data_IF_886412962776
#
_entry.id   IF_886412962776
#
_cell.length_a   1.000
_cell.length_b   1.000
_cell.length_c   1.000
_cell.angle_alpha   90.00
_cell.angle_beta   90.00
_cell.angle_gamma   90.00
#
_symmetry.space_group_name_H-M   'P 1'
#
loop_
_entity.id
_entity.type
_entity.pdbx_description
1 polymer ?
#
# COMPACT_ATOMS: atom_id res chain seq x y z
N UNK A 1 -8.90 8.75 16.29
CA UNK A 1 -10.68 8.49 17.09
C UNK A 1 -11.55 10.26 17.04
N UNK A 2 -12.38 10.09 16.87
CA UNK A 2 -13.40 11.17 16.79
C UNK A 2 -12.92 12.21 16.16
N UNK A 3 -13.14 11.71 14.77
CA UNK A 3 -13.21 12.38 13.16
C UNK A 3 -14.88 11.90 12.68
N UNK A 4 -15.19 13.03 12.57
CA UNK A 4 -16.62 12.93 11.73
C UNK A 4 -16.64 13.31 10.67
N UNK A 5 -17.28 12.47 9.55
CA UNK A 5 -17.51 13.23 7.83
C UNK A 5 -18.82 12.50 7.70
N UNK A 6 -19.41 13.73 6.95
CA UNK A 6 -20.60 13.21 6.37
C UNK A 6 -20.16 13.02 5.06
N UNK A 7 -20.63 11.75 4.14
CA UNK A 7 -20.37 11.13 3.02
C UNK A 7 -21.13 10.77 2.24
N UNK A 8 -20.91 10.80 1.01
CA UNK A 8 -22.73 10.60 -0.18
C UNK A 8 -22.75 9.44 -0.48
N UNK A 9 -23.57 8.53 -0.31
CA UNK A 9 -23.54 7.13 -0.27
C UNK A 9 -22.99 6.77 -2.04
N UNK A 10 -23.50 7.80 -2.93
CA UNK A 10 -22.59 7.82 -4.12
C UNK A 10 -21.21 7.80 -4.54
N UNK A 11 -20.19 8.38 -3.38
CA UNK A 11 -19.30 8.67 -3.47
C UNK A 11 -18.65 7.29 -3.31
N UNK A 12 -19.34 6.60 -2.41
CA UNK A 12 -18.81 5.26 -2.40
C UNK A 12 -18.88 4.02 -2.50
N UNK A 13 -20.47 3.84 -3.09
CA UNK A 13 -21.26 2.72 -3.46
C UNK A 13 -21.11 2.68 -5.22
N UNK A 14 -20.92 3.38 -5.73
CA UNK A 14 -20.83 3.80 -7.17
C UNK A 14 -19.26 3.33 -7.45
N UNK A 15 -18.23 3.39 -6.90
CA UNK A 15 -17.13 2.86 -7.68
C UNK A 15 -17.07 1.70 -7.96
N UNK A 16 -15.97 1.78 -9.20
CA UNK A 16 -15.83 -0.31 -9.57
C UNK A 16 -15.10 -0.79 -8.76
N UNK A 17 -14.27 -0.63 -7.81
CA UNK A 17 -13.92 -1.16 -6.61
C UNK A 17 -14.76 -1.50 -5.58
N UNK A 18 -15.63 -0.62 -5.48
CA UNK A 18 -16.50 -0.88 -4.18
C UNK A 18 -17.87 -1.84 -4.18
N UNK A 19 -18.22 -1.59 -5.67
CA UNK A 19 -19.51 -2.59 -6.40
C UNK A 19 -19.04 -3.69 -6.21
N UNK A 20 -17.79 -4.66 -5.75
CA UNK A 20 -17.36 -5.49 -5.67
C UNK A 20 -17.83 -6.70 -4.00
N UNK A 21 -17.58 -5.65 -3.45
CA UNK A 21 -17.81 -5.50 -1.90
C UNK A 21 -19.42 -5.77 -1.82
N UNK A 22 -20.19 -6.83 -2.66
CA UNK A 22 -21.34 -7.42 -2.42
C UNK A 22 -22.15 -7.44 -0.84
N UNK A 23 -22.54 -5.92 -0.41
CA UNK A 23 -23.09 -5.82 0.90
C UNK A 23 -24.12 -6.33 0.78
N UNK A 24 -24.58 -7.15 1.58
CA UNK A 24 -25.50 -7.98 2.08
C UNK A 24 -26.54 -7.85 3.00
N UNK A 25 -27.56 -6.89 3.20
CA UNK A 25 -28.48 -6.73 1.47
C UNK A 25 -27.66 -5.49 0.50
N UNK A 26 -27.84 -6.11 -0.51
CA UNK A 26 -27.95 -5.41 -1.98
C UNK A 26 -27.64 -3.93 -1.47
N UNK A 27 -26.90 -3.40 -2.33
CA UNK A 27 -27.19 -1.68 -2.02
C UNK A 27 -28.43 -1.05 -2.46
N UNK A 28 -28.95 0.14 -2.07
CA UNK A 28 -30.56 0.54 -2.56
C UNK A 28 -30.61 0.90 -4.31
N UNK A 29 -31.37 1.27 -4.70
CA UNK A 29 -31.47 1.32 -6.43
C UNK A 29 -30.47 2.88 -6.08
N UNK A 30 -30.05 3.33 -7.48
CA UNK A 30 -29.04 4.09 -7.34
C UNK A 30 -29.69 6.00 -7.53
N UNK A 31 -30.94 5.80 -8.07
CA UNK A 31 -31.75 7.54 -7.57
C UNK A 31 -32.20 7.27 -5.67
N UNK A 32 -32.00 5.96 -5.28
CA UNK A 32 -32.13 5.78 -3.51
C UNK A 32 -30.90 6.54 -3.14
N UNK A 33 -29.72 5.86 -3.70
CA UNK A 33 -28.22 6.49 -2.84
C UNK A 33 -27.81 7.64 -3.21
N UNK A 34 -29.02 8.43 -4.52
CA UNK A 34 -27.98 9.51 -5.00
C UNK A 34 -28.30 10.39 -3.60
N UNK A 35 -29.52 10.34 -2.82
CA UNK A 35 -30.14 10.78 -1.78
C UNK A 35 -29.51 10.51 -0.83
N UNK A 36 -28.72 10.00 -0.42
CA UNK A 36 -28.37 9.66 0.73
C UNK A 36 -27.05 9.41 1.37
N UNK A 37 -27.15 10.52 2.26
CA UNK A 37 -25.42 10.78 3.38
C UNK A 37 -25.60 9.83 4.07
N UNK A 38 -24.23 9.37 4.61
CA UNK A 38 -24.09 8.73 5.97
C UNK A 38 -22.82 9.41 6.79
N UNK A 39 -23.43 9.52 7.80
CA UNK A 39 -22.31 9.98 9.19
C UNK A 39 -21.50 9.23 9.11
N UNK A 40 -19.78 9.03 9.12
CA UNK A 40 -19.26 7.97 9.58
C UNK A 40 -18.39 8.85 10.77
N UNK A 41 -18.14 8.02 11.84
CA UNK A 41 -17.40 8.54 13.17
C UNK A 41 -16.36 7.49 13.20
N UNK A 42 -15.18 8.01 13.29
CA UNK A 42 -13.78 7.22 13.64
C UNK A 42 -13.64 6.84 15.01
N UNK A 43 -13.84 5.45 15.39
CA UNK A 43 -13.38 5.18 17.06
C UNK A 43 -12.00 5.06 17.33
N UNK A 44 -11.10 5.20 16.41
CA UNK A 44 -9.66 5.22 16.71
C UNK A 44 -8.96 3.29 17.31
N UNK A 45 -9.87 2.05 17.11
CA UNK A 45 -9.04 1.10 16.99
C UNK A 45 -8.11 0.19 16.25
N UNK A 46 -7.24 0.34 16.56
CA UNK A 46 -6.41 -0.47 15.60
C UNK A 46 -6.58 -2.00 15.36
N UNK A 47 -7.31 -2.62 16.31
CA UNK A 47 -7.69 -4.14 16.11
C UNK A 47 -8.69 -4.29 15.16
N UNK A 48 -10.19 -3.34 15.60
CA UNK A 48 -11.03 -3.29 14.29
C UNK A 48 -10.79 -2.91 12.79
N UNK A 49 -9.79 -2.15 13.00
CA UNK A 49 -9.67 -1.63 12.03
C UNK A 49 -8.33 -2.94 10.98
N UNK A 50 -7.69 -3.26 11.30
CA UNK A 50 -7.11 -4.74 11.29
C UNK A 50 -7.78 -5.86 10.61
N UNK A 51 -8.87 -5.87 11.67
CA UNK A 51 -9.98 -7.12 11.16
C UNK A 51 -10.70 -6.73 10.17
N UNK A 52 -11.35 -5.38 9.64
CA UNK A 52 -12.09 -5.06 8.47
C UNK A 52 -11.15 -5.09 7.29
N UNK A 53 -9.89 -4.46 7.33
CA UNK A 53 -8.94 -4.39 6.52
C UNK A 53 -8.31 -5.95 5.84
N UNK A 54 -8.07 -6.62 6.84
CA UNK A 54 -7.78 -8.11 6.61
C UNK A 54 -9.32 -8.91 5.83
N UNK A 55 -10.42 -8.66 5.64
CA UNK A 55 -10.75 -9.18 4.75
C UNK A 55 -10.60 -9.13 3.44
N UNK A 56 -9.61 -7.68 3.13
CA UNK A 56 -9.78 -7.19 1.61
C UNK A 56 -8.66 -8.76 0.94
N UNK A 57 -8.02 -9.40 1.59
CA UNK A 57 -7.03 -10.46 1.43
C UNK A 57 -7.36 -11.69 1.94
N UNK A 58 -7.97 -12.38 0.84
CA UNK A 58 -8.79 -13.93 1.13
C UNK A 58 -7.44 -14.84 0.65
N UNK A 59 -7.37 -15.70 1.99
CA UNK A 59 -5.94 -16.51 1.72
C UNK A 59 -6.16 -17.97 1.53
N UNK A 60 -7.53 -17.90 0.39
CA UNK A 60 -8.04 -19.12 -0.44
C UNK A 60 -6.93 -19.20 -1.66
N UNK A 61 -6.07 -20.51 -1.33
CA UNK A 61 -5.32 -20.52 -2.67
C UNK A 61 -5.37 -22.07 -3.26
N UNK A 62 -5.94 -22.60 -4.32
CA UNK A 62 -5.62 -23.66 -4.81
C UNK A 62 -4.11 -24.07 -5.90
N UNK A 63 -3.23 -22.89 -5.91
CA UNK A 63 -2.15 -23.14 -6.45
C UNK A 63 -0.86 -23.74 -5.15
N UNK A 64 0.30 -23.78 -5.39
CA UNK A 64 1.74 -24.52 -4.36
C UNK A 64 1.72 -23.52 -3.51
N UNK A 65 1.65 -21.72 -3.73
CA UNK A 65 1.51 -20.47 -3.02
C UNK A 65 1.00 -19.64 -3.62
N UNK A 66 0.68 -18.82 -3.02
CA UNK A 66 -0.27 -17.67 -3.01
C UNK A 66 0.06 -16.43 -2.39
N UNK A 67 -0.32 -15.58 -2.37
CA UNK A 67 -0.27 -14.08 -1.49
C UNK A 67 -1.79 -13.85 -1.15
N UNK A 68 -3.17 -13.52 -1.98
CA UNK A 68 -4.08 -13.23 -1.65
C UNK A 68 -5.28 -13.67 -3.09
N UNK A 69 -6.40 -13.68 -2.40
CA UNK A 69 -7.42 -14.40 -3.58
C UNK A 69 -6.85 -15.01 -4.55
N UNK A 70 -6.76 -16.35 -4.45
CA UNK A 70 -5.91 -17.39 -5.26
C UNK A 70 -5.10 -16.87 -6.21
N UNK A 71 -4.23 -15.65 -5.76
CA UNK A 71 -2.94 -15.23 -7.01
C UNK A 71 -1.94 -16.01 -6.56
N UNK A 72 -1.62 -16.83 -7.05
CA UNK A 72 0.14 -17.12 -7.35
C UNK A 72 1.33 -16.59 -7.25
N UNK A 73 1.84 -16.71 -6.09
CA UNK A 73 3.38 -15.79 -5.33
C UNK A 73 4.03 -16.50 -5.37
N UNK A 74 5.71 -16.71 -5.55
CA UNK A 74 6.37 -17.43 -4.50
C UNK A 74 6.77 -16.88 -3.57
N UNK A 75 7.90 -17.37 -2.21
CA UNK A 75 8.20 -16.69 -1.50
C UNK A 75 9.28 -15.26 -2.08
N UNK A 76 8.99 -14.19 -0.79
CA UNK A 76 9.63 -13.12 -1.24
C UNK A 76 11.34 -13.41 -0.63
N UNK A 77 11.83 -13.49 -2.01
CA UNK A 77 13.63 -14.37 -1.83
C UNK A 77 14.44 -13.68 -1.11
N UNK A 78 14.47 -12.14 -2.28
CA UNK A 78 16.09 -10.98 -2.61
C UNK A 78 15.07 -9.61 -2.08
N UNK A 79 16.13 -8.84 -1.06
CA UNK A 79 16.17 -7.49 -1.69
C UNK A 79 14.79 -6.47 -2.52
N UNK A 80 13.73 -6.35 -1.99
CA UNK A 80 12.26 -5.12 -2.32
C UNK A 80 12.24 -3.95 -1.88
N UNK A 81 12.23 -2.79 -2.89
CA UNK A 81 11.85 -1.52 -2.95
C UNK A 81 10.41 -1.33 -2.62
N UNK A 82 10.11 -0.76 -1.63
CA UNK A 82 8.88 0.03 -1.56
C UNK A 82 8.74 1.18 -1.60
N UNK A 83 8.11 1.59 -2.77
CA UNK A 83 7.87 3.19 -3.25
C UNK A 83 6.69 3.35 -3.46
N UNK A 84 6.53 4.79 -3.34
CA UNK A 84 4.88 5.44 -3.46
C UNK A 84 4.36 5.30 -2.46
N UNK A 85 3.40 4.92 -2.52
CA UNK A 85 2.40 4.70 -1.10
C UNK A 85 2.88 4.00 -0.32
N UNK A 86 3.90 2.89 -0.59
CA UNK A 86 4.36 2.75 0.91
C UNK A 86 5.52 3.40 1.34
N UNK A 87 6.24 3.75 0.44
CA UNK A 87 6.89 4.69 1.01
C UNK A 87 6.81 6.09 2.12
N UNK A 88 5.32 6.51 1.32
CA UNK A 88 4.69 8.05 2.41
C UNK A 88 3.86 7.54 3.78
N UNK A 89 3.64 6.25 3.47
CA UNK A 89 2.89 5.96 5.02
C UNK A 89 4.23 5.44 5.38
N UNK A 90 5.13 4.89 5.47
CA UNK A 90 5.85 4.13 5.98
C UNK A 90 6.65 5.61 6.77
N UNK A 91 7.22 6.94 5.84
CA UNK A 91 7.76 7.75 6.23
C UNK A 91 6.71 8.73 7.58
N UNK A 92 5.61 8.53 6.86
CA UNK A 92 4.88 9.75 8.25
C UNK A 92 4.89 8.50 9.44
N UNK A 93 5.06 6.78 9.30
CA UNK A 93 5.12 6.62 10.63
C UNK A 93 6.79 7.26 10.74
N UNK A 94 7.50 7.68 10.22
CA UNK A 94 9.15 7.65 10.65
C UNK A 94 9.84 5.77 10.68
N UNK A 95 8.77 5.44 9.77
CA UNK A 95 9.24 3.67 9.63
C UNK A 95 10.93 3.58 8.72
N UNK A 96 10.68 4.37 8.41
CA UNK A 96 12.50 4.19 7.36
C UNK A 96 13.35 4.87 8.33
N UNK A 97 13.03 5.54 9.40
CA UNK A 97 14.20 5.64 10.42
C UNK A 97 14.03 5.06 11.75
N UNK A 98 13.03 4.06 11.80
CA UNK A 98 12.98 2.92 12.82
C UNK A 98 13.25 1.80 12.00
N UNK A 99 13.91 1.19 11.09
CA UNK A 99 15.09 0.62 10.59
C UNK A 99 14.47 -1.03 10.85
N UNK A 100 13.69 -1.62 9.59
CA UNK A 100 13.86 -3.38 9.29
C UNK A 100 13.22 -4.21 10.80
N UNK A 101 12.40 -3.51 11.54
CA UNK A 101 11.70 -3.68 12.84
C UNK A 101 9.91 -3.83 12.86
N UNK A 102 9.47 -4.84 12.33
CA UNK A 102 8.19 -5.10 11.68
C UNK A 102 7.34 -4.42 12.89
N UNK A 103 7.63 -4.98 14.22
CA UNK A 103 7.43 -4.81 15.66
C UNK A 103 6.73 -3.24 15.76
N UNK A 104 8.07 -1.85 15.21
CA UNK A 104 8.29 -1.05 15.88
C UNK A 104 7.13 -0.36 14.61
N UNK A 105 7.25 -0.42 13.73
CA UNK A 105 5.96 -0.15 12.75
C UNK A 105 4.76 -0.28 13.22
N UNK A 106 4.53 -1.65 13.42
CA UNK A 106 3.20 -2.32 13.78
C UNK A 106 2.42 -1.04 15.50
N UNK A 107 3.46 -0.70 16.08
CA UNK A 107 3.15 -0.25 17.15
C UNK A 107 3.36 1.49 16.78
N UNK A 108 3.84 1.93 16.16
CA UNK A 108 3.45 3.48 15.79
C UNK A 108 2.12 3.59 14.86
N UNK A 109 1.99 2.82 14.21
CA UNK A 109 0.62 2.41 13.55
C UNK A 109 -0.89 2.25 14.41
N UNK A 110 -0.67 1.58 15.33
CA UNK A 110 -1.67 1.35 16.31
C UNK A 110 -1.25 2.11 17.67
N UNK A 111 -0.73 3.24 18.21
CA UNK A 111 -0.28 4.20 18.93
C UNK A 111 -1.36 5.35 17.93
N UNK A 112 -0.69 5.73 16.67
CA UNK A 112 -1.51 6.99 15.82
C UNK A 112 -3.10 7.11 15.46
N UNK A 113 -3.16 5.41 15.61
CA UNK A 113 -4.91 4.89 15.69
C UNK A 113 -5.48 5.95 16.68
N UNK A 114 -4.82 5.06 18.00
CA UNK A 114 -5.89 5.63 19.12
C UNK A 114 -5.59 7.24 19.59
N UNK A 115 -5.00 8.05 18.53
CA UNK A 115 -4.92 9.87 18.59
C UNK A 115 -6.38 10.54 18.26
N UNK A 116 -6.49 11.02 19.45
CA UNK A 116 -7.99 12.28 19.04
C UNK A 116 -7.64 12.94 17.97
N UNK A 117 -8.59 12.99 17.29
CA UNK A 117 -8.45 13.68 16.08
C UNK A 117 -8.43 15.14 16.51
N UNK A 118 -7.67 16.17 16.06
CA UNK A 118 -7.50 17.53 16.21
C UNK A 118 -7.80 18.53 15.28
N UNK A 119 -8.84 18.97 15.11
CA UNK A 119 -8.97 20.24 13.72
C UNK A 119 -7.75 21.25 13.37
N UNK A 120 -7.23 21.06 14.84
CA UNK A 120 -6.43 22.86 14.66
C UNK A 120 -5.00 22.69 15.17
N UNK A 121 -4.07 22.36 14.95
CA UNK A 121 -2.26 22.88 14.53
C UNK A 121 -1.86 22.15 12.99
N UNK A 122 -2.58 23.53 12.38
CA UNK A 122 -1.29 24.26 11.75
C UNK A 122 -0.74 22.85 10.08
N UNK A 123 -1.47 21.86 10.45
CA UNK A 123 -1.79 20.72 9.08
C UNK A 123 -2.76 20.97 8.33
N UNK A 124 -2.98 21.09 6.99
CA UNK A 124 -3.43 21.02 6.16
C UNK A 124 -3.82 20.08 5.67
N UNK A 125 -4.90 19.26 6.11
CA UNK A 125 -5.08 17.53 6.12
C UNK A 125 -6.19 16.81 5.97
N UNK A 126 -6.59 16.81 4.78
CA UNK A 126 -7.05 15.76 4.08
C UNK A 126 -6.77 14.29 3.97
N UNK A 127 -5.23 14.30 4.35
CA UNK A 127 -4.47 12.93 4.76
C UNK A 127 -4.73 12.59 6.01
N UNK A 128 -4.50 12.96 6.91
CA UNK A 128 -4.52 12.94 8.22
C UNK A 128 -5.29 12.12 8.50
N UNK A 129 -6.38 11.99 8.09
CA UNK A 129 -8.12 10.80 8.29
C UNK A 129 -7.16 9.65 8.13
N UNK A 130 -6.89 9.34 7.33
CA UNK A 130 -6.14 7.86 6.01
C UNK A 130 -4.96 7.92 6.55
N UNK A 131 -4.15 7.96 7.35
CA UNK A 131 -2.87 7.42 8.04
C UNK A 131 -3.04 6.33 8.86
N UNK A 132 -4.16 6.32 9.62
CA UNK A 132 -4.88 5.04 10.32
C UNK A 132 -5.10 3.89 9.40
N UNK A 133 -5.85 3.83 8.34
CA UNK A 133 -6.30 3.02 7.39
C UNK A 133 -4.77 2.73 6.66
N UNK A 134 -4.54 3.82 5.90
CA UNK A 134 -3.10 3.26 5.39
C UNK A 134 -2.16 2.56 6.00
N UNK A 135 -1.62 3.14 7.46
CA UNK A 135 -0.97 2.10 7.83
C UNK A 135 -1.50 0.53 8.05
N UNK A 136 -2.70 0.39 8.58
CA UNK A 136 -2.98 -1.22 8.69
C UNK A 136 -3.32 -1.65 7.47
N UNK A 137 -3.61 -0.97 6.33
CA UNK A 137 -3.59 -1.09 4.79
C UNK A 137 -2.38 -1.63 4.20
N UNK A 138 -1.09 -1.16 4.58
CA UNK A 138 0.29 -1.57 4.09
C UNK A 138 0.59 -2.81 5.13
N UNK A 139 0.55 -2.12 6.39
CA UNK A 139 0.96 -3.92 6.88
C UNK A 139 -0.35 -5.12 6.81
N UNK A 140 -1.08 -4.86 6.63
CA UNK A 140 -2.24 -6.22 6.06
C UNK A 140 -1.59 -7.05 4.50
N UNK A 141 -0.99 -5.69 3.52
CA UNK A 141 -0.43 -5.99 2.01
C UNK A 141 0.56 -6.86 2.21
N UNK A 142 1.42 -5.73 3.13
CA UNK A 142 2.94 -6.71 2.88
C UNK A 142 2.95 -8.05 3.75
N UNK A 143 2.54 -7.88 4.48
CA UNK A 143 1.77 -9.63 5.11
C UNK A 143 0.96 -10.59 4.13
N UNK A 144 0.58 -10.39 3.44
CA UNK A 144 -0.51 -11.07 2.66
C UNK A 144 0.60 -11.41 1.16
N UNK A 145 1.81 -10.62 0.89
CA UNK A 145 2.71 -10.70 0.31
C UNK A 145 3.84 -12.04 0.80
N UNK A 146 3.31 -12.34 2.00
CA UNK A 146 4.44 -13.17 2.76
C UNK A 146 5.50 -12.34 3.00
N UNK A 147 5.76 -10.93 3.72
CA UNK A 147 6.46 -10.34 4.37
C UNK A 147 6.29 -10.80 5.78
N UNK A 148 6.79 -11.23 6.82
CA UNK A 148 6.67 -11.05 8.04
C UNK A 148 8.11 -10.77 8.99
N UNK A 149 8.01 -11.18 10.50
CA UNK A 149 8.93 -10.58 11.05
C UNK A 149 10.54 -11.49 10.99
N UNK A 150 10.17 -12.26 9.94
CA UNK A 150 11.70 -13.06 9.77
C UNK A 150 12.34 -12.48 8.47
N UNK A 151 11.37 -11.69 7.60
CA UNK A 151 12.04 -11.31 6.48
C UNK A 151 11.92 -9.70 5.82
N UNK A 152 11.27 -9.19 7.11
CA UNK A 152 11.06 -8.10 7.24
C UNK A 152 12.38 -6.91 6.52
N UNK A 153 12.93 -7.46 7.38
CA UNK A 153 14.67 -6.86 6.61
C UNK A 153 15.00 -6.90 5.11
N UNK A 154 14.21 -7.37 4.25
CA UNK A 154 14.76 -7.78 2.92
C UNK A 154 13.62 -6.34 2.33
N UNK A 155 12.69 -5.93 3.47
CA UNK A 155 12.20 -4.56 2.56
C UNK A 155 12.71 -3.21 2.86
N UNK A 156 13.14 -2.58 1.58
CA UNK A 156 13.46 -1.20 2.09
C UNK A 156 12.68 -0.27 1.59
N UNK A 157 12.40 0.96 2.23
CA UNK A 157 11.15 1.95 1.53
C UNK A 157 11.77 3.39 1.17
N UNK A 158 11.71 3.38 -0.20
CA UNK A 158 12.74 4.29 -0.71
C UNK A 158 11.40 5.25 -1.85
N UNK A 159 11.68 6.38 -2.34
CA UNK A 159 11.05 6.94 -3.28
C UNK A 159 11.98 7.52 -4.92
N UNK A 160 12.91 7.65 -4.22
CA UNK A 160 13.66 7.71 -4.73
C UNK A 160 15.20 6.86 -5.10
N UNK A 161 15.41 6.62 -6.46
CA UNK A 161 16.85 5.76 -6.43
C UNK A 161 18.33 6.71 -6.55
N UNK A 162 17.80 8.11 -7.60
CA UNK A 162 18.88 8.68 -6.73
C UNK A 162 18.44 10.02 -6.48
N UNK A 163 19.43 11.25 -6.51
CA UNK A 163 19.03 12.93 -6.17
C UNK A 163 18.20 13.31 -6.69
N UNK A 164 18.00 13.47 -7.93
CA UNK A 164 17.46 13.40 -8.97
C UNK A 164 16.23 12.53 -9.43
N UNK A 165 15.95 11.21 -9.61
CA UNK A 165 14.74 10.32 -10.05
C UNK A 165 14.12 9.75 -8.97
N UNK A 166 12.83 9.73 -9.31
CA UNK A 166 11.82 9.07 -8.09
C UNK A 166 11.94 7.91 -9.06
N UNK A 167 11.58 6.52 -7.95
CA UNK A 167 11.53 5.31 -8.24
C UNK A 167 9.75 4.92 -8.99
N UNK A 168 9.62 4.53 -9.90
CA UNK A 168 8.67 4.32 -10.53
C UNK A 168 8.75 3.82 -12.06
N UNK A 169 7.52 3.90 -12.89
CA UNK A 169 7.53 2.51 -14.44
C UNK A 169 7.80 3.33 -15.13
N UNK A 170 7.87 4.65 -15.25
CA UNK A 170 7.77 5.19 -16.36
C UNK A 170 9.60 5.44 -16.99
N UNK A 171 10.27 5.46 -16.03
CA UNK A 171 11.77 5.42 -16.84
C UNK A 171 12.07 4.16 -17.63
N UNK A 172 11.40 3.25 -16.79
CA UNK A 172 11.50 1.91 -17.39
C UNK A 172 11.10 1.43 -18.89
N UNK A 173 9.66 2.37 -18.99
CA UNK A 173 8.95 2.20 -20.00
C UNK A 173 9.20 3.17 -21.01
N UNK A 174 10.22 3.92 -20.64
CA UNK A 174 11.13 4.97 -21.73
C UNK A 174 12.02 4.30 -22.58
N UNK A 175 12.96 3.04 -21.53
CA UNK A 175 14.29 2.87 -21.80
C UNK A 175 13.61 1.68 -22.62
N UNK A 176 12.78 0.73 -22.59
CA UNK A 176 12.49 -0.52 -23.04
C UNK A 176 11.63 0.16 -24.53
N UNK A 177 10.75 1.39 -24.78
CA UNK A 177 10.49 2.03 -26.01
C UNK A 177 11.56 2.58 -26.65
N UNK A 178 12.47 3.11 -26.29
CA UNK A 178 14.13 3.57 -27.01
C UNK A 178 13.88 2.70 -27.36
N UNK A 179 14.69 1.38 -27.40
CA UNK A 179 15.41 0.26 -27.63
C UNK A 179 16.87 -0.35 -27.14
N UNK A 180 17.10 0.99 -25.82
CA UNK A 180 18.45 1.54 -25.20
C UNK A 180 18.91 0.04 -24.46
N UNK A 181 17.83 -1.08 -24.43
CA UNK A 181 18.29 -2.37 -23.77
C UNK A 181 18.97 -3.10 -24.72
N UNK A 182 20.11 -3.49 -24.96
CA UNK A 182 20.60 -4.71 -25.89
C UNK A 182 20.31 -5.80 -24.85
N UNK A 183 19.74 -6.92 -25.83
CA UNK A 183 19.13 -8.11 -24.83
C UNK A 183 20.80 -9.34 -25.01
N UNK A 184 21.11 -8.82 -25.60
CA UNK A 184 22.81 -9.04 -25.04
C UNK A 184 24.07 -8.37 -25.16
N UNK A 185 25.00 -9.05 -23.99
CA UNK A 185 25.86 -7.85 -23.65
C UNK A 185 26.60 -7.78 -25.27
N UNK A 186 27.36 -6.34 -25.91
CA UNK A 186 28.29 -6.43 -26.78
C UNK A 186 29.25 -7.37 -27.01
N UNK A 187 29.16 -8.08 -28.03
CA UNK A 187 30.49 -9.06 -28.46
C UNK A 187 31.93 -8.24 -27.83
N UNK A 188 32.34 -8.56 -26.72
CA UNK A 188 33.95 -8.40 -26.45
C UNK A 188 35.18 -8.12 -27.60
N UNK A 189 35.07 -7.05 -28.14
CA UNK A 189 36.07 -6.78 -29.32
C UNK A 189 37.53 -7.27 -28.72
N UNK A 190 38.37 -8.39 -28.91
CA UNK A 190 39.52 -8.77 -28.22
C UNK A 190 40.11 -8.22 -30.06
N UNK A 191 41.13 -6.80 -29.46
CA UNK A 191 42.01 -6.46 -30.38
C UNK A 191 42.97 -7.02 -29.76
N UNK A 192 43.48 -7.93 -31.19
CA UNK A 192 44.33 -8.67 -31.63
C UNK A 192 45.51 -7.90 -32.07
N UNK A 193 46.54 -7.80 -31.10
CA UNK A 193 47.76 -7.12 -31.27
C UNK A 193 48.41 -7.31 -33.12
N UNK A 194 48.13 -6.50 -33.59
CA UNK A 194 49.06 -6.08 -34.81
C UNK A 194 50.05 -6.66 -34.56
N UNK A 195 50.97 -7.86 -35.43
CA UNK A 195 52.08 -8.20 -35.67
C UNK A 195 52.94 -7.33 -36.74
#
# INVERSE_FOLDING_TARGET
ADYTATVRATDVFQRPCSDRWQLQPSPPPPSVLARLNFTIRGTGSYENCSKLVGKFFNASCDQSTCSFNDVFQPAPASKFVAFSGFYYVASFFNASNIGSDRMQFVNAVRAFCQKRYLASIGYSDSFLRWYCFDGVYVLSLLNAYGFNETNWGLLEFEDSATSANKVGWSLGYTILQSGLIPAESPLMSLSLPCS
#
